data_IF_586159618766
#
_entry.id   IF_586159618766
#
_cell.length_a   1.000
_cell.length_b   1.000
_cell.length_c   1.000
_cell.angle_alpha   90.00
_cell.angle_beta   90.00
_cell.angle_gamma   90.00
#
_symmetry.space_group_name_H-M   'P 1'
#
loop_
_entity.id
_entity.type
_entity.pdbx_description
1 polymer ?
#
# COMPACT_ATOMS: atom_id res chain seq x y z
N UNK A 1 -5.25 6.88 4.23
CA UNK A 1 -4.22 7.28 3.87
C UNK A 1 -2.62 6.31 3.43
N UNK A 2 -1.91 6.71 2.65
CA UNK A 2 -0.89 5.77 1.85
C UNK A 2 0.33 7.19 2.16
N UNK A 3 1.70 5.56 3.05
CA UNK A 3 2.55 6.99 3.92
C UNK A 3 3.77 6.58 2.13
N UNK A 4 3.69 7.58 1.06
CA UNK A 4 4.81 8.19 0.80
C UNK A 4 6.19 8.07 1.09
N UNK A 5 6.04 9.32 2.33
CA UNK A 5 7.47 9.34 2.77
C UNK A 5 7.31 9.31 4.55
N UNK A 6 6.68 8.09 4.71
CA UNK A 6 6.86 7.78 6.03
C UNK A 6 5.45 6.81 6.41
N UNK A 7 4.86 6.58 7.61
CA UNK A 7 4.01 5.51 8.46
C UNK A 7 3.00 6.57 8.78
N UNK A 8 1.53 5.98 7.95
CA UNK A 8 0.50 6.88 8.80
C UNK A 8 0.21 6.69 10.29
N UNK A 9 0.77 5.70 10.83
CA UNK A 9 0.79 5.30 12.00
C UNK A 9 1.97 5.96 13.22
N UNK A 10 2.58 6.59 12.49
CA UNK A 10 3.73 7.81 13.00
C UNK A 10 3.00 8.76 13.55
N UNK A 11 2.00 9.40 12.93
CA UNK A 11 0.88 10.42 12.69
C UNK A 11 0.07 10.70 14.06
N UNK A 12 0.90 12.55 14.92
CA UNK A 12 -0.05 12.44 16.26
C UNK A 12 -1.42 12.16 15.82
N UNK A 13 -1.74 12.74 15.11
CA UNK A 13 -2.90 12.92 15.12
C UNK A 13 -3.91 11.91 14.16
N UNK A 14 -3.32 11.06 13.57
CA UNK A 14 -4.26 10.15 12.71
C UNK A 14 -5.35 9.26 12.91
N UNK A 15 -5.37 9.19 13.99
CA UNK A 15 -6.65 8.69 15.11
C UNK A 15 -7.84 9.92 14.73
N UNK A 16 -7.33 11.06 15.28
CA UNK A 16 -8.34 12.25 14.92
C UNK A 16 -9.50 12.72 13.64
N UNK A 17 -7.92 12.72 12.85
CA UNK A 17 -8.14 12.66 11.74
C UNK A 17 -9.28 11.96 10.63
N UNK A 18 -9.02 9.93 11.24
CA UNK A 18 -9.72 9.26 10.71
C UNK A 18 -11.07 9.74 11.27
N UNK A 19 -11.15 10.25 13.01
CA UNK A 19 -12.85 9.82 13.43
C UNK A 19 -13.38 11.51 12.66
N UNK A 20 -12.43 12.51 12.55
CA UNK A 20 -13.04 13.73 11.85
C UNK A 20 -13.96 13.18 10.02
N UNK A 21 -12.99 12.46 9.43
CA UNK A 21 -13.61 11.88 8.46
C UNK A 21 -14.95 11.10 8.46
N UNK A 22 -14.83 10.15 9.78
CA UNK A 22 -15.94 9.24 9.69
C UNK A 22 -17.11 10.22 10.14
N UNK A 23 -17.06 11.70 11.11
CA UNK A 23 -18.01 12.19 11.19
C UNK A 23 -18.50 12.91 10.53
N UNK A 24 -17.79 13.59 9.29
CA UNK A 24 -18.76 14.43 8.45
C UNK A 24 -19.16 13.59 7.28
N UNK A 25 -18.48 12.34 7.02
CA UNK A 25 -19.18 11.66 5.83
C UNK A 25 -19.08 9.94 6.95
N UNK A 26 -20.44 9.68 7.46
CA UNK A 26 -20.57 8.55 7.58
C UNK A 26 -20.28 7.30 6.92
N UNK A 27 -20.93 7.49 5.40
CA UNK A 27 -20.57 6.54 4.26
C UNK A 27 -18.88 6.39 3.46
N UNK A 28 -17.93 7.32 4.15
CA UNK A 28 -16.67 7.60 3.38
C UNK A 28 -16.17 6.00 3.80
N UNK A 29 -15.11 5.56 3.04
CA UNK A 29 -14.24 4.48 2.73
C UNK A 29 -13.03 5.13 3.67
N UNK A 30 -12.42 4.87 4.36
CA UNK A 30 -11.35 4.33 5.53
C UNK A 30 -10.03 3.36 4.82
N UNK A 31 -8.79 3.91 4.47
CA UNK A 31 -8.18 3.44 4.14
C UNK A 31 -6.37 3.50 4.85
N UNK A 32 -5.86 2.56 5.04
CA UNK A 32 -4.52 2.96 5.68
C UNK A 32 -3.47 1.58 4.88
N UNK A 33 -2.48 2.19 4.74
CA UNK A 33 -1.37 1.59 4.09
C UNK A 33 -0.20 1.20 5.29
N UNK A 34 0.65 1.11 5.97
CA UNK A 34 1.30 0.69 7.46
C UNK A 34 2.32 -0.25 7.26
N UNK A 35 3.62 -0.20 7.87
CA UNK A 35 4.53 -1.09 8.23
C UNK A 35 4.14 -2.65 9.76
N UNK A 36 2.71 -1.33 10.30
CA UNK A 36 2.35 -2.26 11.78
C UNK A 36 3.02 -2.09 12.78
N UNK A 37 4.30 -1.94 12.76
CA UNK A 37 5.46 -1.81 13.99
C UNK A 37 5.15 -0.63 14.83
N UNK A 38 4.92 0.24 14.59
CA UNK A 38 4.80 1.76 15.18
C UNK A 38 3.21 1.24 16.22
N UNK A 39 3.40 2.39 17.14
CA UNK A 39 1.98 2.30 17.99
C UNK A 39 2.31 1.16 19.08
N UNK A 40 1.10 0.91 20.46
CA UNK A 40 0.71 -0.30 20.78
C UNK A 40 -0.57 -0.93 20.47
N UNK A 41 -1.07 -1.97 21.28
CA UNK A 41 -2.08 -2.77 20.76
C UNK A 41 -3.60 -1.54 21.24
N UNK A 42 -3.25 -1.23 22.10
CA UNK A 42 -4.18 -0.14 21.97
C UNK A 42 -4.65 0.68 21.24
N UNK A 43 -3.59 1.55 20.00
CA UNK A 43 -3.72 2.19 19.58
C UNK A 43 -4.86 1.70 18.11
N UNK A 44 -3.97 0.44 17.80
CA UNK A 44 -4.46 -0.66 17.10
C UNK A 44 -6.24 -1.26 16.76
N UNK A 45 -6.33 -1.38 18.42
CA UNK A 45 -7.71 -1.78 18.94
C UNK A 45 -8.56 -0.40 18.33
N UNK A 46 -8.17 1.04 18.67
CA UNK A 46 -8.74 2.04 18.63
C UNK A 46 -9.20 2.25 17.54
N UNK A 47 -8.13 2.30 16.55
CA UNK A 47 -8.08 1.87 14.62
C UNK A 47 -9.32 1.27 14.61
N UNK A 48 -9.42 -0.04 14.64
CA UNK A 48 -10.10 -0.87 14.29
C UNK A 48 -11.31 -0.59 14.56
N UNK A 49 -11.73 -0.02 15.94
CA UNK A 49 -13.09 0.41 16.14
C UNK A 49 -13.55 1.79 15.34
N UNK A 50 -12.82 2.33 14.71
CA UNK A 50 -12.94 3.46 13.79
C UNK A 50 -13.07 2.82 12.36
N UNK A 51 -12.85 1.67 12.24
CA UNK A 51 -12.45 0.80 10.79
C UNK A 51 -13.71 0.05 11.08
N UNK A 52 -15.13 0.52 11.23
CA UNK A 52 -15.92 -0.96 11.59
C UNK A 52 -16.78 -0.92 10.32
N UNK A 53 -16.53 -0.25 9.35
CA UNK A 53 -17.50 -0.20 7.65
C UNK A 53 -16.87 -1.67 6.60
N UNK A 54 -18.04 -2.02 6.16
CA UNK A 54 -17.01 -3.04 5.85
C UNK A 54 -16.14 -2.81 4.27
N UNK A 55 -16.25 -1.82 4.17
CA UNK A 55 -15.60 -1.51 2.77
C UNK A 55 -14.13 -0.67 3.33
N UNK A 56 -14.01 -0.55 4.84
CA UNK A 56 -12.84 -0.15 5.56
C UNK A 56 -12.01 -0.87 5.27
N UNK A 57 -10.45 -0.53 5.71
CA UNK A 57 -9.61 -1.58 5.49
C UNK A 57 -8.13 -0.86 5.56
N UNK A 58 -7.06 -2.00 6.07
CA UNK A 58 -6.10 -1.62 6.47
C UNK A 58 -4.87 -2.42 5.76
N UNK A 59 -3.80 -2.22 5.31
CA UNK A 59 -3.13 -2.68 4.51
C UNK A 59 -1.73 -2.66 5.32
N UNK A 60 -1.65 -4.32 5.42
CA UNK A 60 -0.26 -4.16 6.47
C UNK A 60 0.88 -4.98 5.39
N UNK A 61 1.95 -3.90 5.41
CA UNK A 61 3.43 -4.31 4.63
C UNK A 61 4.28 -4.76 5.67
N UNK A 62 4.00 -6.03 5.40
CA UNK A 62 5.08 -7.65 6.10
C UNK A 62 5.59 -8.12 5.00
N UNK A 63 7.04 -8.32 5.03
CA UNK A 63 7.96 -8.59 3.65
C UNK A 63 8.94 -10.09 3.99
N UNK A 64 7.54 -10.73 4.93
CA UNK A 64 8.14 -12.23 4.98
C UNK A 64 8.12 -12.57 6.19
N UNK A 65 8.55 -13.46 6.92
CA UNK A 65 8.18 -14.55 8.17
C UNK A 65 9.42 -13.79 9.36
N UNK A 66 9.41 -14.01 10.79
CA UNK A 66 10.04 -13.20 11.45
C UNK A 66 11.80 -13.34 10.95
N UNK A 67 12.31 -14.14 10.61
CA UNK A 67 13.44 -14.19 10.19
C UNK A 67 14.09 -13.89 8.92
N UNK A 68 13.03 -13.04 8.35
CA UNK A 68 13.42 -12.18 7.01
C UNK A 68 13.01 -11.00 6.89
N UNK A 69 11.52 -10.90 7.61
CA UNK A 69 10.98 -9.10 7.58
C UNK A 69 11.80 -8.08 8.10
N UNK A 70 12.23 -8.53 8.93
CA UNK A 70 13.22 -7.36 9.23
C UNK A 70 14.73 -7.33 8.48
N UNK A 71 14.64 -7.67 7.19
CA UNK A 71 15.98 -7.83 6.15
C UNK A 71 15.84 -6.46 5.61
N UNK A 72 14.28 -6.54 5.24
CA UNK A 72 13.88 -5.00 4.69
C UNK A 72 12.72 -3.92 5.15
N UNK A 73 12.04 -4.39 6.13
CA UNK A 73 11.97 -3.59 7.27
C UNK A 73 12.80 -3.86 8.33
N UNK A 74 14.16 -3.16 8.34
CA UNK A 74 14.80 -2.35 9.44
C UNK A 74 14.26 -1.83 10.18
N UNK A 75 14.40 -2.27 11.72
CA UNK A 75 13.60 -1.99 13.07
C UNK A 75 12.55 -2.28 13.17
N UNK A 76 11.83 -3.26 12.71
CA UNK A 76 10.53 -3.37 12.99
C UNK A 76 10.56 -5.36 14.04
N UNK A 77 10.33 -5.08 15.15
CA UNK A 77 10.27 -5.73 16.31
C UNK A 77 8.73 -6.71 15.44
N UNK A 78 8.90 -8.00 15.26
CA UNK A 78 7.90 -9.01 14.86
C UNK A 78 6.90 -9.38 15.67
N UNK A 79 7.14 -9.37 17.29
CA UNK A 79 6.17 -9.54 18.17
C UNK A 79 5.36 -8.55 18.02
N UNK A 80 6.05 -7.32 18.68
CA UNK A 80 5.30 -6.55 18.35
C UNK A 80 3.93 -6.35 17.42
N UNK A 81 4.69 -6.28 15.88
CA UNK A 81 4.05 -6.32 14.91
C UNK A 81 2.76 -7.10 15.08
N UNK A 82 2.94 -8.43 15.25
CA UNK A 82 1.62 -9.46 15.21
C UNK A 82 0.76 -9.19 16.31
N UNK A 83 1.79 -8.39 17.47
CA UNK A 83 0.40 -8.18 18.36
C UNK A 83 -0.07 -6.98 18.25
N UNK A 84 -0.02 -6.22 17.53
CA UNK A 84 -0.69 -5.10 16.87
C UNK A 84 -1.33 -5.62 15.34
N UNK A 85 -0.97 -6.84 14.74
CA UNK A 85 -2.05 -7.20 13.84
C UNK A 85 -3.57 -7.70 14.48
N UNK A 86 -2.78 -8.96 15.64
CA UNK A 86 -4.25 -9.73 16.02
C UNK A 86 -5.06 -8.19 16.96
N UNK A 87 -4.30 -7.48 17.68
CA UNK A 87 -5.05 -6.36 17.97
C UNK A 87 -5.98 -6.03 17.35
N UNK A 88 -5.77 -5.23 16.15
CA UNK A 88 -6.73 -4.55 14.89
C UNK A 88 -7.38 -5.60 14.67
N UNK A 89 -7.35 -6.78 14.00
CA UNK A 89 -8.09 -7.87 13.40
C UNK A 89 -9.19 -8.24 14.42
N UNK A 90 -8.77 -8.17 16.00
CA UNK A 90 -10.03 -8.70 17.24
C UNK A 90 -11.00 -7.80 17.18
N UNK A 91 -11.17 -6.64 16.55
CA UNK A 91 -12.30 -6.13 16.69
C UNK A 91 -13.19 -5.78 15.45
N UNK A 92 -12.67 -6.98 14.65
CA UNK A 92 -13.66 -7.06 13.46
C UNK A 92 -13.76 -6.84 12.02
N UNK A 93 -12.55 -5.83 12.58
CA UNK A 93 -11.85 -4.57 10.83
C UNK A 93 -11.43 -5.81 9.83
N UNK A 94 -11.11 -5.35 9.05
CA UNK A 94 -10.68 -5.57 7.72
C UNK A 94 -8.93 -5.51 7.41
N UNK A 95 -8.02 -6.39 7.61
CA UNK A 95 -6.89 -6.39 7.18
C UNK A 95 -6.56 -7.02 6.09
N UNK A 96 -5.48 -6.35 4.98
CA UNK A 96 -4.89 -6.91 4.44
C UNK A 96 -3.34 -7.17 4.35
N UNK A 97 -2.69 -8.08 4.11
CA UNK A 97 -1.25 -8.25 4.10
C UNK A 97 -0.70 -7.95 2.50
N UNK A 98 0.15 -7.31 2.61
CA UNK A 98 0.68 -7.29 1.07
C UNK A 98 2.20 -7.30 1.46
N UNK A 99 3.00 -8.58 0.70
CA UNK A 99 4.11 -8.61 0.70
C UNK A 99 4.79 -7.95 -0.21
N UNK A 100 6.13 -7.48 -0.37
CA UNK A 100 7.58 -7.41 -1.25
C UNK A 100 7.96 -8.52 -1.25
N UNK A 101 8.31 -9.20 -2.58
CA UNK A 101 8.96 -10.24 -2.87
C UNK A 101 10.13 -10.01 -3.80
N UNK A 102 11.46 -10.79 -2.33
CA UNK A 102 12.77 -10.55 -3.00
C UNK A 102 13.53 -11.87 -2.85
N UNK A 103 14.92 -12.27 -3.59
CA UNK A 103 15.55 -13.27 -3.01
C UNK A 103 15.49 -14.40 -2.05
N UNK A 104 15.17 -13.21 -0.85
CA UNK A 104 16.11 -13.62 0.61
C UNK A 104 14.28 -14.42 1.29
N UNK A 105 13.37 -13.57 0.14
CA UNK A 105 12.30 -14.24 1.40
C UNK A 105 10.97 -14.98 0.52
N UNK A 106 11.56 -15.01 -1.00
CA UNK A 106 10.51 -15.85 -2.16
C UNK A 106 10.05 -17.05 -1.58
N UNK A 107 11.11 -17.81 -1.37
CA UNK A 107 10.68 -19.35 -0.59
C UNK A 107 9.42 -19.11 1.24
N UNK A 108 8.92 -17.91 1.13
CA UNK A 108 8.31 -17.76 2.03
C UNK A 108 6.93 -17.72 1.72
N UNK A 109 6.79 -17.57 0.38
CA UNK A 109 5.54 -16.31 -0.22
C UNK A 109 4.14 -17.64 0.72
N UNK A 110 4.02 -19.08 0.43
CA UNK A 110 3.04 -19.87 0.54
C UNK A 110 2.79 -19.85 1.86
N UNK A 111 3.80 -20.01 3.06
CA UNK A 111 3.97 -20.09 4.44
C UNK A 111 3.16 -18.08 5.28
N UNK A 112 4.12 -17.33 4.55
CA UNK A 112 3.43 -15.74 4.53
C UNK A 112 1.52 -16.31 4.38
N UNK A 113 1.13 -16.61 3.60
CA UNK A 113 0.25 -16.96 3.01
C UNK A 113 -1.49 -17.40 3.87
N UNK A 114 -0.32 -18.98 4.48
CA UNK A 114 -1.13 -19.16 4.87
C UNK A 114 -0.95 -18.57 6.83
N UNK A 115 -0.06 -18.31 7.05
CA UNK A 115 -0.25 -17.23 8.02
C UNK A 115 -1.10 -16.34 8.12
N UNK A 116 -1.15 -15.36 7.35
CA UNK A 116 -2.42 -14.52 7.09
C UNK A 116 -3.36 -15.26 7.10
N UNK A 117 -3.50 -16.00 6.79
CA UNK A 117 -4.98 -17.09 7.16
C UNK A 117 -5.26 -17.02 8.47
N UNK A 118 -4.39 -18.14 8.80
CA UNK A 118 -4.23 -18.31 10.41
C UNK A 118 -4.45 -16.88 11.06
N UNK A 119 -3.92 -15.97 11.00
CA UNK A 119 -4.14 -14.86 11.70
C UNK A 119 -5.82 -13.66 11.71
N UNK A 120 -6.26 -14.72 10.59
CA UNK A 120 -7.67 -13.93 10.01
C UNK A 120 -7.87 -12.39 8.96
N UNK A 121 -6.76 -12.31 8.31
CA UNK A 121 -6.41 -11.63 7.36
C UNK A 121 -7.40 -11.90 6.01
N UNK A 122 -8.11 -10.69 5.72
CA UNK A 122 -9.05 -10.77 4.56
C UNK A 122 -8.52 -10.95 3.42
N UNK A 123 -7.59 -10.72 3.12
CA UNK A 123 -6.82 -10.71 2.14
C UNK A 123 -5.16 -10.97 1.92
N UNK A 124 -4.47 -11.58 1.25
CA UNK A 124 -2.80 -11.49 1.03
C UNK A 124 -2.53 -11.38 -0.39
N UNK A 125 -1.47 -10.94 -0.56
CA UNK A 125 -0.77 -10.21 -2.07
C UNK A 125 0.49 -10.39 -1.81
N UNK A 126 1.36 -11.30 -2.44
CA UNK A 126 3.00 -10.87 -3.05
C UNK A 126 3.00 -10.51 -4.15
N UNK A 127 4.13 -9.47 -4.11
CA UNK A 127 4.45 -8.75 -5.35
C UNK A 127 5.72 -8.48 -5.40
N UNK A 128 6.06 -8.61 -6.87
CA UNK A 128 7.86 -7.90 -6.98
C UNK A 128 8.34 -6.54 -6.68
N UNK A 129 8.88 -6.00 -5.70
CA UNK A 129 9.36 -4.61 -5.90
C UNK A 129 9.60 -4.02 -7.15
N UNK A 130 9.29 -3.08 -7.38
CA UNK A 130 9.53 -2.29 -8.95
C UNK A 130 10.74 -1.33 -8.36
N UNK A 131 11.26 -0.73 -7.10
CA UNK A 131 12.20 -0.34 -6.46
C UNK A 131 13.35 -0.67 -7.06
N UNK A 132 14.07 0.21 -7.41
CA UNK A 132 15.80 -0.74 -7.23
C UNK A 132 16.22 -1.39 -6.41
N UNK A 133 16.67 -2.34 -6.29
CA UNK A 133 17.58 -3.12 -5.18
C UNK A 133 18.46 -2.19 -4.55
N UNK A 134 18.38 -2.31 -3.33
CA UNK A 134 19.22 -0.90 -3.06
C UNK A 134 19.96 -2.23 -2.38
N UNK A 135 21.71 -1.93 -2.17
CA UNK A 135 22.60 -2.59 -2.04
C UNK A 135 22.52 -3.85 -0.53
N UNK A 136 22.65 -5.21 -1.25
CA UNK A 136 22.46 -6.21 -0.42
C UNK A 136 20.66 -7.18 -0.72
N UNK A 137 19.78 -6.41 -1.38
CA UNK A 137 18.83 -7.54 -1.79
C UNK A 137 18.85 -7.71 -2.85
N UNK A 138 18.53 -9.05 -3.14
CA UNK A 138 18.53 -9.59 -4.28
C UNK A 138 16.71 -9.60 -4.87
N UNK A 139 17.28 -10.12 -6.39
CA UNK A 139 15.69 -9.98 -7.27
C UNK A 139 15.83 -11.32 -6.34
N UNK A 140 14.16 -11.63 -6.83
CA UNK A 140 13.79 -13.06 -6.83
C UNK A 140 14.04 -14.19 -7.90
N UNK A 141 13.75 -14.92 -7.73
CA UNK A 141 14.95 -15.85 -8.89
C UNK A 141 13.52 -16.55 -9.63
N UNK A 142 12.56 -17.36 -8.75
CA UNK A 142 11.69 -17.71 -9.19
C UNK A 142 10.34 -16.79 -9.91
N UNK A 143 10.59 -15.59 -9.09
CA UNK A 143 9.13 -14.94 -9.24
C UNK A 143 9.54 -14.00 -10.45
N UNK A 144 9.52 -14.13 -11.24
CA UNK A 144 10.12 -12.83 -12.48
C UNK A 144 8.62 -12.09 -13.20
N UNK A 145 9.02 -10.79 -13.13
CA UNK A 145 7.85 -10.09 -13.73
C UNK A 145 7.69 -10.03 -14.76
N UNK A 146 6.42 -10.47 -15.46
CA UNK A 146 6.28 -10.48 -17.15
C UNK A 146 6.91 -9.06 -17.75
N UNK A 147 7.31 -9.34 -19.06
CA UNK A 147 7.64 -7.71 -19.81
C UNK A 147 6.47 -6.62 -19.84
N UNK A 148 6.77 -6.00 -19.26
CA UNK A 148 6.25 -4.56 -19.27
C UNK A 148 6.13 -3.57 -20.62
N UNK A 149 4.92 -3.54 -21.11
CA UNK A 149 4.78 -2.87 -22.39
C UNK A 149 4.80 -1.00 -21.87
N UNK A 150 5.02 -0.49 -22.64
CA UNK A 150 4.19 0.78 -22.82
C UNK A 150 2.85 1.00 -23.63
N UNK A 151 2.26 1.26 -23.21
CA UNK A 151 1.07 1.70 -23.54
C UNK A 151 0.12 3.04 -23.34
N UNK A 152 -1.28 3.30 -24.09
CA UNK A 152 -1.87 4.60 -23.65
C UNK A 152 -1.68 4.93 -21.78
N UNK A 153 -1.33 6.32 -21.53
CA UNK A 153 -1.46 6.44 -19.85
C UNK A 153 -2.93 6.09 -19.65
N UNK A 154 -3.48 5.81 -19.05
CA UNK A 154 -4.65 5.18 -17.92
C UNK A 154 -4.51 5.81 -16.62
N UNK A 155 -4.93 7.08 -16.29
CA UNK A 155 -4.99 7.73 -15.47
C UNK A 155 -6.34 7.44 -14.45
N UNK A 156 -5.35 6.97 -12.92
CA UNK A 156 -6.66 6.13 -11.97
C UNK A 156 -6.69 7.63 -11.49
N UNK A 157 -6.61 8.27 -11.25
CA UNK A 157 -6.74 10.21 -10.77
C UNK A 157 -8.38 10.68 -11.43
N UNK A 158 -7.98 10.14 -12.43
CA UNK A 158 -9.30 11.18 -13.15
C UNK A 158 -10.59 10.05 -13.83
N UNK A 159 -10.18 8.77 -13.87
CA UNK A 159 -11.24 7.67 -13.42
C UNK A 159 -12.05 7.95 -12.11
N UNK A 160 -11.20 8.05 -10.91
CA UNK A 160 -11.39 8.18 -9.70
C UNK A 160 -12.19 9.53 -8.93
N UNK A 161 -11.46 10.27 -9.39
CA UNK A 161 -11.73 11.78 -8.95
C UNK A 161 -11.08 11.78 -7.88
N UNK A 162 -9.96 11.45 -7.63
CA UNK A 162 -8.82 11.57 -6.25
C UNK A 162 -8.03 12.42 -6.71
N UNK A 163 -7.17 13.05 -5.45
CA UNK A 163 -6.61 13.83 -4.81
C UNK A 163 -5.64 13.45 -3.58
N UNK A 164 -4.98 13.63 -4.15
CA UNK A 164 -3.03 13.69 -2.90
C UNK A 164 -3.22 14.97 -2.15
N UNK A 165 -2.81 14.89 -0.99
CA UNK A 165 -2.48 15.62 0.15
C UNK A 165 -1.39 14.94 0.70
N UNK A 166 -0.77 15.82 1.43
CA UNK A 166 1.20 15.61 1.89
C UNK A 166 0.99 15.83 3.02
N UNK A 167 1.57 15.65 4.24
CA UNK A 167 2.06 15.97 5.28
C UNK A 167 1.87 17.25 5.40
N UNK A 168 2.27 18.57 4.91
CA UNK A 168 2.32 19.76 4.52
C UNK A 168 1.20 20.36 4.09
N UNK A 169 -0.23 19.78 4.08
CA UNK A 169 -1.32 20.06 3.64
C UNK A 169 -1.24 20.21 1.91
N UNK A 170 -0.59 20.73 1.47
CA UNK A 170 -0.71 20.36 -0.22
C UNK A 170 -0.97 19.69 -1.22
N UNK A 171 -1.35 20.33 -1.75
CA UNK A 171 -2.79 19.08 -2.98
C UNK A 171 -1.68 18.76 -3.88
N UNK A 172 -1.79 17.79 -4.53
CA UNK A 172 -1.38 17.52 -5.48
C UNK A 172 -2.76 16.29 -6.29
N UNK A 173 -2.63 16.53 -8.14
CA UNK A 173 -3.44 15.26 -8.71
C UNK A 173 -3.34 14.35 -7.85
N UNK A 174 -1.89 13.59 -7.94
CA UNK A 174 -1.97 11.96 -7.37
C UNK A 174 -0.54 12.01 -6.69
N UNK A 175 -0.19 11.12 -5.55
CA UNK A 175 0.79 10.71 -5.03
C UNK A 175 2.30 10.76 -5.87
N UNK A 176 2.06 9.93 -6.82
CA UNK A 176 3.30 10.01 -7.89
C UNK A 176 3.78 11.50 -8.16
N UNK A 177 3.11 12.17 -8.57
CA UNK A 177 3.45 13.88 -8.88
C UNK A 177 3.71 14.32 -7.72
N UNK A 178 3.05 14.43 -6.57
CA UNK A 178 3.34 15.06 -5.35
C UNK A 178 4.44 14.21 -4.61
N UNK A 179 5.18 13.57 -4.88
CA UNK A 179 5.89 12.97 -4.36
C UNK A 179 7.16 12.71 -4.56
N UNK A 180 7.62 12.77 -5.72
CA UNK A 180 8.73 12.56 -6.57
C UNK A 180 9.49 13.86 -7.08
N UNK A 181 8.75 15.32 -7.35
CA UNK A 181 9.41 16.35 -8.16
C UNK A 181 9.88 17.26 -7.22
N UNK A 182 11.19 17.51 -7.87
CA UNK A 182 11.19 19.18 -6.86
C UNK A 182 10.51 20.14 -7.47
N UNK A 183 9.59 19.98 -8.19
CA UNK A 183 8.56 20.63 -8.69
C UNK A 183 6.96 20.13 -8.29
N UNK A 184 6.97 20.97 -7.44
CA UNK A 184 5.26 19.96 -6.87
C UNK A 184 3.72 20.56 -7.85
N UNK A 185 3.36 19.37 -8.62
CA UNK A 185 2.34 19.86 -9.67
C UNK A 185 1.57 19.87 -9.12
N UNK A 186 0.58 20.79 -9.39
CA UNK A 186 -0.98 20.91 -8.36
C UNK A 186 -2.19 20.96 -9.50
N UNK A 187 -1.85 20.99 -10.62
CA UNK A 187 -3.18 20.43 -12.00
C UNK A 187 -2.29 19.82 -12.79
N UNK A 188 -3.48 18.77 -12.96
CA UNK A 188 -3.52 17.33 -13.94
C UNK A 188 -3.56 17.76 -15.05
N UNK A 189 -4.30 19.19 -15.34
CA UNK A 189 -4.73 19.65 -17.10
C UNK A 189 -3.14 19.61 -17.74
N UNK A 190 -2.15 20.16 -16.69
CA UNK A 190 -1.01 20.41 -17.65
C UNK A 190 0.18 18.80 -17.79
N UNK A 191 -0.47 18.18 -16.51
CA UNK A 191 0.62 16.54 -17.60
C UNK A 191 -0.38 16.14 -18.49
N UNK A 192 -1.75 16.07 -18.47
CA UNK A 192 -2.23 15.53 -19.17
C UNK A 192 -2.40 15.81 -20.68
N UNK A 193 -2.20 17.22 -20.69
CA UNK A 193 -1.39 17.70 -22.31
C UNK A 193 -0.62 16.94 -23.03
N UNK A 194 0.47 16.36 -21.74
CA UNK A 194 1.64 15.54 -22.68
C UNK A 194 1.34 14.34 -23.00
N UNK A 195 0.40 13.62 -22.82
CA UNK A 195 0.36 12.33 -22.65
C UNK A 195 0.35 11.91 -23.97
N UNK A 196 -0.27 12.69 -25.20
CA UNK A 196 -0.47 11.82 -26.59
C UNK A 196 0.42 12.88 -27.81
N UNK A 197 1.85 13.07 -26.66
CA UNK A 197 2.81 13.65 -27.22
C UNK A 197 4.22 12.94 -27.29
N UNK A 198 5.00 12.69 -28.51
CA UNK A 198 5.81 12.15 -28.41
C UNK A 198 7.00 12.04 -27.17
N UNK A 199 6.89 12.83 -26.47
CA UNK A 199 7.67 12.83 -24.70
C UNK A 199 6.53 13.62 -23.52
N UNK A 200 5.28 12.26 -23.52
CA UNK A 200 4.86 12.09 -22.71
C UNK A 200 5.70 12.28 -21.08
N UNK A 201 5.13 13.57 -20.05
CA UNK A 201 5.13 13.55 -18.50
C UNK A 201 6.00 11.99 -18.12
N UNK A 202 7.27 12.13 -17.71
CA UNK A 202 7.52 10.89 -17.54
C UNK A 202 7.28 9.70 -15.94
N UNK A 203 6.71 10.63 -15.21
CA UNK A 203 6.19 9.79 -14.10
C UNK A 203 5.03 9.77 -14.41
N UNK A 204 4.07 9.83 -15.73
CA UNK A 204 2.65 9.76 -16.00
C UNK A 204 2.97 8.10 -16.65
N UNK A 205 3.96 8.59 -17.75
CA UNK A 205 4.64 7.65 -18.32
C UNK A 205 4.94 5.82 -17.36
N UNK A 206 5.73 6.33 -16.71
CA UNK A 206 6.20 5.05 -15.88
C UNK A 206 5.10 4.23 -15.23
N UNK A 207 4.34 5.54 -14.29
CA UNK A 207 3.37 4.94 -13.40
C UNK A 207 2.12 4.17 -13.94
N UNK A 208 1.71 4.53 -14.68
CA UNK A 208 0.12 4.70 -15.62
C UNK A 208 0.20 4.42 -16.94
N UNK A 209 1.40 4.43 -17.89
CA UNK A 209 1.25 4.03 -19.78
C UNK A 209 2.02 2.83 -19.43
N UNK A 210 2.09 1.83 -18.36
CA UNK A 210 3.12 0.90 -18.33
C UNK A 210 1.67 0.00 -18.24
N UNK A 211 1.36 -1.38 -19.21
CA UNK A 211 0.86 -2.61 -18.78
C UNK A 211 1.72 -3.93 -17.94
N UNK A 212 1.61 -4.01 -17.05
CA UNK A 212 2.51 -5.10 -16.29
C UNK A 212 1.21 -6.26 -16.77
N UNK A 213 2.45 -6.77 -17.40
CA UNK A 213 1.45 -8.56 -17.25
C UNK A 213 0.67 -9.05 -15.76
N UNK A 214 0.12 -9.79 -16.06
CA UNK A 214 -0.51 -10.26 -14.66
C UNK A 214 0.26 -11.04 -14.12
N UNK A 215 0.65 -11.14 -12.92
CA UNK A 215 1.38 -12.33 -12.03
C UNK A 215 0.35 -13.06 -11.62
N UNK A 216 0.44 -14.44 -10.83
CA UNK A 216 0.03 -14.90 -10.03
C UNK A 216 -0.78 -14.45 -8.97
N UNK A 217 -0.14 -13.11 -8.26
CA UNK A 217 -0.64 -12.60 -7.31
C UNK A 217 -1.46 -11.48 -7.79
N UNK A 218 -1.79 -11.10 -8.82
CA UNK A 218 -3.27 -9.97 -8.95
C UNK A 218 -4.58 -10.54 -8.77
N UNK A 219 -4.18 -11.90 -9.11
CA UNK A 219 -5.24 -12.64 -8.95
C UNK A 219 -5.84 -12.75 -7.41
N UNK A 220 -4.60 -13.39 -6.75
CA UNK A 220 -5.29 -13.58 -5.78
C UNK A 220 -5.65 -12.25 -4.82
N UNK A 221 -4.76 -11.03 -4.86
CA UNK A 221 -5.57 -10.24 -3.79
C UNK A 221 -6.70 -9.69 -4.67
N UNK A 222 -7.15 -9.62 -5.98
CA UNK A 222 -8.80 -9.04 -6.98
C UNK A 222 -9.71 -10.51 -6.29
N UNK A 223 -9.06 -11.59 -6.38
CA UNK A 223 -10.09 -12.71 -5.37
C UNK A 223 -10.63 -11.98 -3.91
N UNK A 224 -9.77 -11.88 -3.22
CA UNK A 224 -9.63 -11.39 -1.07
C UNK A 224 -10.65 -10.28 -1.33
N UNK A 225 -10.34 -9.37 -2.35
CA UNK A 225 -11.13 -7.59 -1.95
C UNK A 225 -12.17 -7.69 -2.49
N UNK A 226 -12.57 -8.67 -3.56
CA UNK A 226 -14.37 -9.38 -4.13
C UNK A 226 -15.15 -10.00 -2.97
N UNK A 227 -14.59 -10.77 -1.69
CA UNK A 227 -15.48 -11.34 -0.82
C UNK A 227 -15.41 -10.32 0.08
N UNK A 228 -14.95 -9.30 0.36
CA UNK A 228 -15.68 -8.34 1.51
C UNK A 228 -17.07 -7.24 0.92
#
# INVERSE_FOLDING_TARGET
>A
MCGVYGDPAAGRYTLSIYRYFRTMNPEITLGMNTNGAIQNTAWWQTLGEIFHRQRDYVVFSIDGLENTNHIYRRGVDWNKLMDNVRSYISTGASAHWDMLVYGHNEHQVDACEQLAKDLGFSGFRAKISRRQVRAGLQQPMYWQPLPTMLGPIHCHVLKEKSVYIDAQGRLSPCCWLGGRQQDFITDIEQVRLTWNSDDPNPVCRDACGVTHGQTKFHTQWQREIQLC
#
